data_IF_268449987413
#
_entry.id   IF_268449987413
#
_cell.length_a   1.000
_cell.length_b   1.000
_cell.length_c   1.000
_cell.angle_alpha   90.00
_cell.angle_beta   90.00
_cell.angle_gamma   90.00
#
_symmetry.space_group_name_H-M   'P 1'
#
loop_
_entity.id
_entity.type
_entity.pdbx_description
1 polymer ?
#
# COMPACT_ATOMS: atom_id res chain seq x y z
N UNK A 1 1.68 6.54 -5.55
CA UNK A 1 0.94 6.75 -4.60
C UNK A 1 2.21 5.66 -3.51
N UNK A 2 1.34 6.05 -2.11
CA UNK A 2 1.77 5.02 -0.81
C UNK A 2 1.96 5.66 0.45
N UNK A 3 3.22 4.65 1.50
CA UNK A 3 3.01 5.63 2.23
C UNK A 3 4.38 5.91 2.33
N UNK A 4 4.36 7.05 3.46
CA UNK A 4 5.46 7.97 3.34
C UNK A 4 6.49 7.72 4.54
N UNK A 5 7.86 8.10 4.39
CA UNK A 5 8.26 7.81 5.42
C UNK A 5 7.98 7.41 7.10
N UNK A 6 7.25 8.79 7.02
CA UNK A 6 6.92 8.56 8.76
C UNK A 6 5.74 7.91 9.14
N UNK A 7 4.82 6.86 8.17
CA UNK A 7 4.04 5.91 8.41
C UNK A 7 4.83 4.43 8.52
N UNK A 8 6.41 4.57 8.00
CA UNK A 8 6.90 3.38 8.38
C UNK A 8 8.52 3.53 8.60
N UNK A 9 8.54 4.19 9.88
CA UNK A 9 9.96 4.30 10.38
C UNK A 9 9.93 3.21 11.76
N UNK A 10 11.02 3.13 12.05
CA UNK A 10 11.32 2.31 13.02
C UNK A 10 11.49 3.24 14.68
N UNK A 11 10.73 1.91 15.39
CA UNK A 11 10.73 2.75 16.71
C UNK A 11 9.21 2.64 17.11
N UNK A 12 8.14 3.15 16.00
CA UNK A 12 6.77 3.19 16.32
C UNK A 12 5.95 2.13 15.62
N UNK A 13 4.84 1.33 15.66
CA UNK A 13 3.95 0.91 14.80
C UNK A 13 2.75 2.24 14.33
N UNK A 14 2.73 1.63 13.12
CA UNK A 14 1.50 2.86 12.21
C UNK A 14 0.11 2.23 13.34
N UNK A 15 -1.09 3.37 13.25
CA UNK A 15 -1.99 2.88 13.83
C UNK A 15 -2.96 2.63 13.00
N UNK A 16 -2.94 2.99 12.11
CA UNK A 16 -3.74 2.40 10.55
C UNK A 16 -3.44 2.09 9.76
N UNK A 17 -4.26 1.29 8.40
CA UNK A 17 -4.09 1.19 7.31
C UNK A 17 -3.90 2.58 6.22
N UNK A 18 -4.09 3.64 6.74
CA UNK A 18 -4.73 4.59 5.74
C UNK A 18 -3.19 5.15 5.07
N UNK A 19 -3.28 5.46 3.50
CA UNK A 19 -2.10 6.47 3.04
C UNK A 19 -2.63 7.74 3.09
N UNK A 20 -1.97 9.05 2.96
CA UNK A 20 -2.47 10.15 3.36
C UNK A 20 -3.79 10.44 2.67
N UNK A 21 -4.52 11.27 2.97
CA UNK A 21 -5.90 11.49 2.46
C UNK A 21 -6.00 12.37 1.02
N UNK A 22 -5.26 13.22 1.01
CA UNK A 22 -4.51 13.86 -0.18
C UNK A 22 -4.51 12.83 -1.65
N UNK A 23 -3.45 11.66 -1.08
CA UNK A 23 -3.08 10.74 -2.24
C UNK A 23 -4.51 10.10 -2.24
N UNK A 24 -5.14 9.75 -2.17
CA UNK A 24 -6.62 8.79 -2.25
C UNK A 24 -7.48 10.13 -2.89
N UNK A 25 -7.66 11.40 -2.26
CA UNK A 25 -8.41 12.26 -3.15
C UNK A 25 -7.66 12.90 -4.73
N UNK A 26 -6.55 12.35 -4.89
CA UNK A 26 -5.90 12.59 -6.17
C UNK A 26 -6.40 11.67 -7.55
N UNK A 27 -6.19 10.34 -6.41
CA UNK A 27 -6.45 9.06 -7.29
C UNK A 27 -7.63 8.85 -7.43
N UNK A 28 -8.87 9.22 -6.88
CA UNK A 28 -10.44 9.31 -7.58
C UNK A 28 -10.22 10.49 -8.55
N UNK A 29 -9.61 11.45 -8.48
CA UNK A 29 -9.87 12.61 -9.09
C UNK A 29 -9.65 12.62 -10.80
N UNK A 30 -8.39 11.23 -10.70
CA UNK A 30 -7.81 11.11 -11.83
C UNK A 30 -8.77 9.95 -12.23
N UNK A 31 -8.87 9.11 -11.47
CA UNK A 31 -10.05 8.15 -12.16
C UNK A 31 -11.24 8.15 -12.96
N UNK A 32 -11.70 9.87 -12.19
CA UNK A 32 -13.23 10.15 -12.91
C UNK A 32 -12.89 10.62 -14.05
N UNK A 33 -11.89 11.18 -14.63
CA UNK A 33 -11.14 11.85 -16.01
C UNK A 33 -10.77 10.68 -17.04
N UNK A 34 -10.22 9.32 -16.54
CA UNK A 34 -9.67 9.15 -18.22
C UNK A 34 -9.50 7.33 -16.77
N UNK A 35 -9.91 6.54 -18.16
CA UNK A 35 -10.87 4.92 -17.61
C UNK A 35 -9.15 4.15 -17.95
N UNK A 36 -7.59 4.71 -18.04
CA UNK A 36 -6.69 4.16 -18.88
C UNK A 36 -5.77 5.13 -17.43
N UNK A 37 -5.90 4.28 -16.64
CA UNK A 37 -4.97 4.57 -15.03
C UNK A 37 -4.27 3.70 -14.75
N UNK A 38 -2.98 3.65 -14.36
CA UNK A 38 -1.97 2.84 -13.43
C UNK A 38 -1.91 3.57 -12.41
N UNK A 39 -1.92 2.87 -11.35
CA UNK A 39 -1.75 3.48 -10.00
C UNK A 39 -0.56 2.30 -9.31
N UNK A 40 0.74 3.04 -8.93
CA UNK A 40 1.61 2.28 -8.49
C UNK A 40 1.56 3.14 -7.20
N UNK A 41 2.04 1.69 -6.46
CA UNK A 41 1.89 1.46 -4.82
C UNK A 41 3.23 1.49 -4.15
N UNK A 42 3.53 2.37 -3.51
CA UNK A 42 5.10 2.22 -2.45
C UNK A 42 5.02 2.58 -1.35
N UNK A 43 5.56 1.59 -0.82
CA UNK A 43 4.92 1.15 0.76
C UNK A 43 5.79 -0.56 1.06
N UNK A 44 5.97 -0.21 2.74
CA UNK A 44 6.46 -1.66 3.24
C UNK A 44 5.70 -2.53 3.62
N UNK A 45 4.35 -1.95 3.84
CA UNK A 45 3.09 -3.19 4.55
C UNK A 45 1.71 -2.68 3.99
N UNK A 46 0.78 -3.78 3.91
CA UNK A 46 -0.52 -3.25 3.91
C UNK A 46 -1.16 -1.87 3.75
N UNK A 47 -2.36 -1.31 2.63
CA UNK A 47 -2.22 0.14 2.62
C UNK A 47 -3.90 -0.33 2.13
N UNK A 48 -5.21 0.94 3.10
CA UNK A 48 -6.10 0.91 2.87
C UNK A 48 -6.51 1.77 1.47
N UNK A 49 -7.01 1.35 0.15
CA UNK A 49 -6.84 1.62 -0.85
C UNK A 49 -8.98 1.72 -1.34
N UNK A 50 -9.55 2.69 -0.97
CA UNK A 50 -10.91 2.74 -1.19
C UNK A 50 -11.52 3.20 -2.52
N UNK A 51 -10.56 3.61 -3.45
CA UNK A 51 -10.65 3.48 -4.30
C UNK A 51 -10.00 2.48 -5.85
N UNK A 52 -9.92 1.43 -4.98
CA UNK A 52 -9.33 0.55 -5.86
C UNK A 52 -10.10 -0.04 -7.00
N UNK A 53 -12.00 -0.45 -6.76
CA UNK A 53 -12.54 -0.76 -7.47
C UNK A 53 -12.66 0.27 -8.64
N UNK A 54 -12.15 1.85 -8.38
CA UNK A 54 -12.19 2.84 -9.56
C UNK A 54 -11.46 2.49 -10.73
N UNK A 55 -10.16 1.84 -10.51
CA UNK A 55 -8.78 1.85 -11.13
C UNK A 55 -8.76 0.57 -11.49
N UNK A 56 -8.17 0.46 -13.08
CA UNK A 56 -8.41 -0.82 -13.74
C UNK A 56 -6.80 -1.40 -13.56
N UNK A 57 -5.57 -0.45 -12.97
CA UNK A 57 -4.13 -1.51 -12.69
C UNK A 57 -4.08 -0.79 -11.85
N UNK A 58 -3.57 -1.37 -10.71
CA UNK A 58 -2.29 -1.25 -9.75
C UNK A 58 -1.20 -2.45 -9.65
N UNK A 59 -0.09 -1.42 -9.79
CA UNK A 59 1.20 -1.99 -9.43
C UNK A 59 1.50 -2.23 -7.90
N UNK A 60 2.02 -2.82 -6.94
CA UNK A 60 2.91 -2.71 -6.01
C UNK A 60 4.43 -3.10 -6.50
N UNK A 61 5.37 -2.48 -6.02
CA UNK A 61 6.58 -2.39 -5.86
C UNK A 61 7.31 -2.10 -4.60
N UNK A 62 6.28 -2.60 -3.48
CA UNK A 62 7.54 -2.12 -2.34
C UNK A 62 7.93 -1.12 -1.67
N UNK A 63 9.03 -1.54 -1.49
CA UNK A 63 10.53 -0.55 -1.06
C UNK A 63 11.45 -1.12 -1.97
N UNK A 64 11.58 -1.27 -3.56
CA UNK A 64 11.79 -1.98 -4.46
C UNK A 64 13.77 -1.26 -4.14
N UNK A 65 14.10 -0.53 -2.82
CA UNK A 65 15.58 0.08 -3.00
C UNK A 65 16.19 0.99 -4.38
N UNK A 66 17.50 1.15 -4.25
CA UNK A 66 17.98 2.28 -5.47
C UNK A 66 17.49 1.44 -7.17
N UNK A 67 17.15 1.03 -7.38
CA UNK A 67 16.92 0.45 -9.16
C UNK A 67 15.51 0.02 -9.02
N UNK A 68 14.90 0.64 -7.94
CA UNK A 68 13.31 0.49 -7.97
C UNK A 68 12.70 1.27 -9.03
N UNK A 69 13.12 2.66 -9.73
CA UNK A 69 13.06 3.09 -11.14
C UNK A 69 12.92 2.47 -12.25
N UNK A 70 14.34 2.00 -12.53
CA UNK A 70 14.24 1.16 -13.58
C UNK A 70 13.23 -0.40 -13.59
N UNK A 71 13.40 -0.99 -12.74
CA UNK A 71 12.87 -2.19 -12.50
C UNK A 71 11.33 -1.54 -12.87
N UNK A 72 10.89 -0.46 -12.40
CA UNK A 72 9.18 0.07 -12.31
C UNK A 72 9.12 0.25 -14.01
N UNK A 73 10.05 0.88 -14.78
CA UNK A 73 10.10 0.79 -16.18
C UNK A 73 9.85 -0.13 -17.45
N UNK A 74 10.83 -1.27 -16.70
CA UNK A 74 11.35 -2.87 -17.36
C UNK A 74 9.60 -3.55 -17.55
N UNK A 75 8.65 -3.26 -15.91
CA UNK A 75 7.40 -3.66 -15.73
C UNK A 75 6.47 -3.16 -16.88
N UNK A 76 6.67 -1.34 -16.51
CA UNK A 76 5.20 -0.81 -17.23
C UNK A 76 5.28 -0.80 -19.05
N UNK A 77 6.83 -1.14 -19.75
CA UNK A 77 6.89 -1.19 -20.76
C UNK A 77 6.52 -2.75 -21.10
N UNK A 78 6.81 -3.30 -20.57
CA UNK A 78 6.45 -5.06 -20.45
C UNK A 78 7.95 -5.57 -21.19
N UNK A 79 9.36 -5.14 -20.70
CA UNK A 79 10.41 -5.47 -20.95
C UNK A 79 10.60 -7.04 -20.29
N UNK A 80 10.02 -7.28 -19.27
CA UNK A 80 9.28 -8.37 -18.23
C UNK A 80 8.04 -8.19 -17.63
N UNK A 81 7.72 -9.15 -17.22
CA UNK A 81 6.55 -9.46 -16.75
C UNK A 81 6.34 -9.54 -15.37
N UNK A 82 5.39 -8.86 -14.82
CA UNK A 82 5.05 -8.76 -12.84
C UNK A 82 4.99 -10.56 -12.99
N UNK A 83 5.66 -11.19 -12.03
CA UNK A 83 5.73 -12.52 -10.94
C UNK A 83 5.30 -12.31 -9.67
N UNK A 84 5.74 -11.28 -9.23
CA UNK A 84 5.03 -10.76 -7.85
C UNK A 84 3.75 -11.98 -7.27
N UNK A 85 4.26 -11.75 -5.69
CA UNK A 85 2.85 -12.79 -5.27
C UNK A 85 3.07 -12.03 -3.50
N UNK A 86 1.80 -11.86 -3.35
CA UNK A 86 1.75 -10.89 -1.77
C UNK A 86 2.10 -12.51 -0.75
N UNK A 87 3.09 -11.08 -0.30
CA UNK A 87 3.79 -12.40 0.71
C UNK A 87 2.71 -11.77 2.04
N UNK A 88 1.89 -11.01 1.93
CA UNK A 88 1.09 -10.27 3.44
C UNK A 88 -0.56 -10.31 2.86
N UNK A 89 -1.33 -11.08 3.87
CA UNK A 89 -2.34 -10.54 3.69
C UNK A 89 -2.80 -8.83 3.42
N UNK A 90 -3.68 -8.89 2.73
CA UNK A 90 -3.99 -7.38 2.51
C UNK A 90 -6.15 -7.30 2.95
N UNK A 91 -6.02 -6.86 4.21
CA UNK A 91 -7.04 -6.89 4.85
C UNK A 91 -7.81 -5.60 4.47
N UNK A 92 -9.35 -5.65 4.36
CA UNK A 92 -10.13 -4.31 3.47
C UNK A 92 -10.38 -3.66 4.71
N UNK A 93 -10.22 -3.96 6.26
CA UNK A 93 -9.92 -2.94 7.11
C UNK A 93 -8.86 -3.42 8.37
N UNK A 94 -8.89 -2.45 9.20
CA UNK A 94 -7.76 -2.61 10.42
C UNK A 94 -8.44 -3.77 10.91
N UNK A 95 -9.69 -3.96 11.15
CA UNK A 95 -10.67 -4.55 12.31
C UNK A 95 -10.88 -6.14 11.71
N UNK A 96 -10.73 -6.29 10.40
CA UNK A 96 -10.41 -7.51 9.84
C UNK A 96 -9.11 -8.57 10.12
N UNK A 97 -8.22 -7.39 10.69
CA UNK A 97 -6.61 -8.06 11.09
C UNK A 97 -6.85 -8.78 12.64
N UNK A 98 -6.63 -9.97 12.60
CA UNK A 98 -6.99 -11.09 14.01
C UNK A 98 -6.38 -10.45 15.05
N UNK A 99 -5.05 -9.45 15.05
CA UNK A 99 -4.32 -9.10 16.54
C UNK A 99 -5.08 -7.68 16.82
N UNK A 100 -5.71 -7.32 16.13
CA UNK A 100 -6.67 -5.13 16.43
C UNK A 100 -6.85 -5.56 17.60
N UNK A 101 -7.26 -6.45 18.40
CA UNK A 101 -8.15 -6.49 19.33
C UNK A 101 -6.69 -6.20 20.40
N UNK A 102 -5.95 -7.02 20.11
CA UNK A 102 -4.73 -6.99 21.38
C UNK A 102 -3.21 -5.88 20.95
N UNK A 103 -3.14 -5.49 19.78
CA UNK A 103 -1.90 -4.95 19.58
C UNK A 103 -2.09 -3.75 20.11
N UNK A 104 -0.47 -3.39 20.40
CA UNK A 104 -0.70 -2.02 21.30
C UNK A 104 -1.71 -1.35 22.69
N UNK A 105 -2.05 -2.79 23.19
CA UNK A 105 -3.41 -2.08 24.24
C UNK A 105 -2.67 -1.69 25.31
N UNK A 106 -2.32 -3.00 25.71
CA UNK A 106 -1.67 -2.90 27.15
C UNK A 106 0.19 -2.79 26.61
N UNK A 107 0.54 -1.61 28.35
CA UNK A 107 2.43 -1.22 27.95
C UNK A 107 3.43 -2.13 27.79
N UNK A 108 2.86 -3.04 28.81
CA UNK A 108 3.83 -4.26 29.24
C UNK A 108 3.63 -6.05 28.54
N UNK A 109 2.83 -5.85 27.98
CA UNK A 109 2.08 -7.16 27.42
C UNK A 109 1.41 -7.21 26.30
N UNK A 110 1.42 -8.31 25.61
CA UNK A 110 0.29 -8.46 24.31
C UNK A 110 0.00 -9.83 24.18
N UNK A 111 -0.81 -10.76 24.44
CA UNK A 111 -1.45 -11.80 24.56
C UNK A 111 -1.95 -12.14 23.18
N UNK A 112 -1.22 -13.04 22.82
CA UNK A 112 -1.51 -13.33 21.24
C UNK A 112 -2.23 -14.91 21.17
#
# INVERSE_FOLDING_TARGET
VGLPSIDECEGYDRPHLEIPSQMNALVEAVAEVTPRLVVVLMGGSPMNLPWLAKVPCVLYMGLGGQAVGGALVDLLFGDVDPEGRLAETWPLTIDDVPSTANFAKHRRQVVY
#
